data_IF_343347012291
#
_entry.id   IF_343347012291
#
_cell.length_a   1.000
_cell.length_b   1.000
_cell.length_c   1.000
_cell.angle_alpha   90.00
_cell.angle_beta   90.00
_cell.angle_gamma   90.00
#
_symmetry.space_group_name_H-M   'P 1'
#
loop_
_entity.id
_entity.type
_entity.pdbx_description
1 polymer ?
#
# COMPACT_ATOMS: atom_id res chain seq x y z
N UNK A 1 -13.57 -13.07 -18.45
CA UNK A 1 -12.39 -12.32 -17.72
C UNK A 1 -12.03 -11.33 -16.99
N UNK A 2 -10.89 -11.46 -16.69
CA UNK A 2 -10.67 -10.12 -15.68
C UNK A 2 -10.76 -8.51 -15.93
N UNK A 3 -11.58 -8.11 -17.46
CA UNK A 3 -11.72 -7.24 -17.70
C UNK A 3 -13.20 -6.96 -17.71
N UNK A 4 -14.23 -8.01 -17.32
CA UNK A 4 -15.31 -7.39 -17.23
C UNK A 4 -15.93 -6.63 -16.42
N UNK A 5 -16.88 -6.11 -16.71
CA UNK A 5 -17.76 -4.99 -15.53
C UNK A 5 -18.90 -5.23 -15.33
N UNK A 6 -19.70 -5.92 -16.16
CA UNK A 6 -21.05 -5.54 -16.37
C UNK A 6 -21.65 -7.00 -17.12
N UNK A 7 -22.85 -7.75 -17.23
CA UNK A 7 -23.37 -8.65 -18.35
C UNK A 7 -24.36 -8.15 -19.00
N UNK A 8 -25.10 -8.28 -20.10
CA UNK A 8 -25.91 -8.23 -20.63
C UNK A 8 -27.24 -9.53 -20.21
N UNK A 9 -28.21 -9.57 -20.08
CA UNK A 9 -29.50 -10.69 -20.17
C UNK A 9 -30.28 -10.35 -21.38
N UNK A 10 -31.12 -11.72 -22.15
CA UNK A 10 -31.57 -11.33 -22.88
C UNK A 10 -31.52 -9.01 -23.32
N UNK A 11 -30.70 -8.86 -23.78
CA UNK A 11 -30.55 -7.22 -23.76
C UNK A 11 -30.67 -6.40 -22.63
N UNK A 12 -31.42 -6.70 -21.24
CA UNK A 12 -31.12 -6.06 -20.48
C UNK A 12 -29.96 -6.31 -19.21
N UNK A 13 -29.08 -4.85 -18.74
CA UNK A 13 -28.26 -5.24 -17.64
C UNK A 13 -28.83 -6.19 -16.69
N UNK A 14 -28.10 -6.86 -16.19
CA UNK A 14 -27.97 -7.71 -15.22
C UNK A 14 -26.45 -7.49 -14.10
N UNK A 15 -26.38 -7.84 -12.84
CA UNK A 15 -25.47 -7.90 -12.17
C UNK A 15 -24.44 -9.27 -12.69
N UNK A 16 -23.27 -9.06 -12.07
CA UNK A 16 -22.71 -10.34 -12.31
C UNK A 16 -22.61 -11.41 -11.65
N UNK A 17 -23.68 -11.36 -10.56
CA UNK A 17 -24.22 -12.51 -9.55
C UNK A 17 -25.35 -12.92 -9.90
N UNK A 18 -25.92 -12.48 -10.93
CA UNK A 18 -27.23 -13.50 -11.79
C UNK A 18 -27.14 -14.61 -12.25
N UNK A 19 -27.81 -15.54 -11.89
CA UNK A 19 -28.27 -16.67 -11.99
C UNK A 19 -28.67 -17.47 -13.23
N UNK A 20 -27.58 -17.57 -14.48
CA UNK A 20 -27.99 -17.45 -15.39
C UNK A 20 -29.07 -18.87 -16.06
N UNK A 21 -29.84 -18.95 -16.63
CA UNK A 21 -30.83 -20.37 -17.67
C UNK A 21 -30.65 -20.40 -18.75
N UNK A 22 -31.12 -21.93 -18.83
CA UNK A 22 -31.02 -22.28 -20.50
C UNK A 22 -31.68 -21.55 -21.74
N UNK A 23 -31.13 -21.15 -22.65
CA UNK A 23 -31.63 -20.38 -24.01
C UNK A 23 -31.55 -18.95 -23.62
N UNK A 24 -31.13 -18.37 -22.37
CA UNK A 24 -30.89 -17.26 -22.62
C UNK A 24 -29.58 -16.93 -23.45
N UNK A 25 -29.47 -15.07 -23.81
CA UNK A 25 -28.54 -14.67 -24.60
C UNK A 25 -27.73 -13.56 -23.75
N UNK A 26 -26.88 -13.71 -23.83
CA UNK A 26 -25.79 -13.36 -23.27
C UNK A 26 -24.38 -12.68 -23.69
N UNK A 27 -24.49 -11.17 -23.25
CA UNK A 27 -23.61 -9.80 -23.68
C UNK A 27 -22.47 -9.93 -22.58
N UNK A 28 -21.19 -10.34 -22.96
CA UNK A 28 -19.88 -9.60 -21.43
C UNK A 28 -19.62 -8.01 -22.08
N UNK A 29 -19.80 -7.32 -20.75
CA UNK A 29 -19.47 -5.61 -20.87
C UNK A 29 -18.55 -5.79 -20.40
N UNK A 30 -17.11 -5.20 -21.12
CA UNK A 30 -15.82 -5.28 -20.79
C UNK A 30 -15.17 -3.97 -21.03
N UNK A 31 -14.31 -3.63 -20.19
CA UNK A 31 -13.20 -2.26 -20.59
C UNK A 31 -11.66 -2.30 -20.48
N UNK A 32 -10.93 -1.97 -21.09
CA UNK A 32 -9.06 -1.84 -20.49
C UNK A 32 -9.66 -1.24 -19.35
N UNK A 33 -8.49 -1.65 -18.56
CA UNK A 33 -8.59 -1.15 -17.09
C UNK A 33 -9.28 -1.83 -16.10
N UNK A 34 -10.59 -2.35 -16.47
CA UNK A 34 -11.64 -3.32 -15.49
C UNK A 34 -10.32 -4.43 -15.08
N UNK A 35 -10.78 -4.39 -13.21
CA UNK A 35 -9.73 -5.38 -12.72
C UNK A 35 -11.28 -6.21 -11.93
N UNK A 36 -10.60 -7.28 -11.58
CA UNK A 36 -11.89 -8.08 -10.76
C UNK A 36 -11.85 -7.85 -9.65
N UNK A 37 -13.33 -7.62 -8.47
CA UNK A 37 -13.47 -7.47 -7.28
C UNK A 37 -13.29 -8.28 -6.31
N UNK A 38 -12.65 -7.95 -5.01
CA UNK A 38 -12.74 -9.39 -4.34
C UNK A 38 -14.04 -9.53 -3.91
N UNK A 39 -15.50 -8.70 -3.64
CA UNK A 39 -16.39 -9.24 -3.45
C UNK A 39 -16.91 -10.80 -4.60
N UNK A 40 -16.43 -10.36 -5.96
CA UNK A 40 -17.07 -11.60 -6.72
C UNK A 40 -16.49 -12.98 -6.12
N UNK A 41 -15.64 -12.84 -5.11
CA UNK A 41 -15.45 -14.49 -4.43
C UNK A 41 -16.23 -14.92 -4.02
N UNK A 42 -17.46 -14.01 -3.47
CA UNK A 42 -18.87 -14.48 -2.71
C UNK A 42 -19.58 -15.31 -3.39
N UNK A 43 -20.04 -14.90 -4.84
CA UNK A 43 -20.87 -15.62 -5.54
C UNK A 43 -20.27 -16.18 -6.93
N UNK A 44 -19.06 -16.17 -7.37
CA UNK A 44 -18.44 -16.82 -8.36
C UNK A 44 -18.85 -18.14 -8.13
N UNK A 45 -19.04 -19.34 -9.00
CA UNK A 45 -19.21 -21.12 -8.47
C UNK A 45 -18.09 -21.55 -8.89
N UNK A 46 -17.07 -21.12 -10.13
CA UNK A 46 -16.17 -21.99 -10.67
C UNK A 46 -14.93 -22.08 -9.78
N UNK A 47 -14.27 -23.31 -9.39
CA UNK A 47 -13.10 -23.36 -9.19
C UNK A 47 -11.82 -22.35 -9.98
N UNK A 48 -12.26 -22.61 -11.21
CA UNK A 48 -11.14 -21.70 -12.13
C UNK A 48 -11.25 -20.13 -12.19
N UNK A 49 -12.76 -19.34 -12.29
CA UNK A 49 -13.10 -18.09 -11.67
C UNK A 49 -12.24 -17.56 -10.67
N UNK A 50 -12.40 -19.21 -9.33
CA UNK A 50 -11.86 -18.31 -7.89
C UNK A 50 -10.53 -18.00 -7.79
N UNK A 51 -9.86 -19.47 -8.66
CA UNK A 51 -8.73 -18.77 -8.81
C UNK A 51 -7.97 -17.91 -9.32
N UNK A 52 -8.82 -17.62 -10.57
CA UNK A 52 -7.85 -16.36 -11.63
C UNK A 52 -8.35 -15.11 -10.41
N UNK A 53 -9.44 -14.88 -9.70
CA UNK A 53 -9.49 -13.43 -9.13
C UNK A 53 -8.39 -13.28 -7.81
N UNK A 54 -8.40 -15.10 -6.96
CA UNK A 54 -7.19 -14.83 -6.37
C UNK A 54 -5.68 -14.70 -7.11
N UNK A 55 -5.54 -15.34 -8.20
CA UNK A 55 -3.79 -14.64 -8.62
C UNK A 55 -3.94 -13.70 -8.95
N UNK A 56 -5.17 -13.02 -9.27
CA UNK A 56 -5.13 -10.98 -9.54
C UNK A 56 -4.68 -10.76 -8.65
N UNK A 57 -5.69 -10.85 -7.57
CA UNK A 57 -5.34 -10.11 -6.49
C UNK A 57 -4.03 -10.50 -5.16
N UNK A 58 -3.55 -11.30 -5.64
CA UNK A 58 -2.24 -11.72 -4.73
C UNK A 58 -1.27 -11.11 -5.63
N UNK A 59 -1.57 -10.99 -6.75
CA UNK A 59 -0.31 -9.67 -7.38
C UNK A 59 -0.42 -8.57 -7.69
N UNK A 60 -1.80 -8.06 -7.25
CA UNK A 60 -2.02 -6.86 -7.01
C UNK A 60 -1.30 -6.07 -5.81
N UNK A 61 -1.63 -7.15 -4.64
CA UNK A 61 -1.03 -6.76 -3.74
C UNK A 61 0.36 -6.99 -3.79
N UNK A 62 0.91 -7.45 -4.14
CA UNK A 62 2.59 -7.73 -4.49
C UNK A 62 3.32 -6.21 -5.06
N UNK A 63 2.32 -5.71 -6.29
CA UNK A 63 2.79 -4.59 -6.72
C UNK A 63 2.88 -3.65 -5.95
N UNK A 64 1.65 -3.50 -5.02
CA UNK A 64 1.33 -2.10 -4.10
C UNK A 64 2.42 -2.26 -3.07
N UNK A 65 2.83 -3.66 -2.62
CA UNK A 65 3.57 -3.77 -1.73
C UNK A 65 5.12 -3.25 -1.99
N UNK A 66 5.15 -3.70 -3.10
CA UNK A 66 6.54 -3.24 -4.25
C UNK A 66 7.17 -1.73 -4.11
N UNK A 67 5.94 -1.30 -4.55
CA UNK A 67 5.79 -0.04 -5.15
C UNK A 67 5.66 1.32 -3.25
N UNK A 68 4.87 0.85 -2.34
CA UNK A 68 4.92 1.44 -1.30
C UNK A 68 6.19 1.51 -0.50
N UNK A 69 7.41 0.07 -0.74
CA UNK A 69 8.02 0.18 0.07
C UNK A 69 9.33 0.76 -0.72
N UNK A 70 8.99 1.01 -2.03
CA UNK A 70 10.26 1.42 -2.54
C UNK A 70 9.93 3.52 -2.22
N UNK A 71 8.70 3.57 -2.47
CA UNK A 71 8.50 5.07 -1.56
C UNK A 71 8.87 4.93 -0.19
N UNK A 72 8.88 4.03 0.69
CA UNK A 72 9.14 4.44 2.26
C UNK A 72 10.68 4.08 2.34
N UNK A 73 11.81 3.25 1.29
CA UNK A 73 13.09 3.71 0.87
C UNK A 73 13.93 4.15 0.82
N UNK A 74 13.02 5.14 -0.32
CA UNK A 74 13.49 6.45 -0.89
C UNK A 74 13.36 7.70 0.35
N UNK A 75 12.58 7.81 1.27
CA UNK A 75 12.80 8.62 2.05
C UNK A 75 13.38 8.38 2.90
N UNK A 76 13.85 7.09 3.32
CA UNK A 76 14.58 6.92 4.55
C UNK A 76 15.76 6.98 4.29
N UNK A 77 16.27 6.67 2.74
CA UNK A 77 17.40 7.34 2.22
C UNK A 77 17.72 8.84 1.95
N UNK A 78 16.65 9.29 1.77
CA UNK A 78 16.84 10.66 1.79
C UNK A 78 17.50 11.57 3.22
N UNK A 79 16.49 10.94 4.18
CA UNK A 79 17.30 11.49 5.27
C UNK A 79 18.98 10.68 5.21
N UNK A 80 19.12 10.05 4.54
CA UNK A 80 20.71 9.78 4.34
C UNK A 80 21.49 10.81 3.25
N UNK A 81 20.76 11.40 2.99
CA UNK A 81 21.49 12.21 1.89
C UNK A 81 21.54 11.76 0.53
N UNK A 82 20.95 9.99 0.05
CA UNK A 82 20.91 9.54 -1.20
C UNK A 82 19.70 9.38 -1.33
N UNK A 83 19.79 9.12 -2.72
CA UNK A 83 18.15 8.61 -3.37
C UNK A 83 18.32 7.31 -4.16
N UNK A 84 17.30 6.16 -4.50
CA UNK A 84 17.04 5.58 -4.81
C UNK A 84 17.78 4.85 -6.21
N UNK A 85 17.51 6.63 -6.95
CA UNK A 85 18.31 5.91 -7.97
C UNK A 85 19.27 6.40 -8.04
N UNK A 86 20.38 6.48 -7.44
CA UNK A 86 21.69 6.87 -7.20
C UNK A 86 22.45 5.66 -6.71
N UNK A 87 21.71 4.44 -6.38
CA UNK A 87 21.75 3.02 -5.45
C UNK A 87 22.77 2.42 -6.71
N UNK A 88 24.20 1.63 -6.25
CA UNK A 88 25.15 1.02 -6.81
C UNK A 88 24.32 -0.73 -6.68
N UNK A 89 24.46 -1.59 -8.00
CA UNK A 89 24.43 -2.70 -7.98
C UNK A 89 25.28 -2.93 -7.18
N UNK A 90 26.14 -2.74 -6.51
CA UNK A 90 27.46 -3.71 -5.37
C UNK A 90 26.71 -2.95 -3.90
N UNK A 91 25.64 -2.42 -3.51
CA UNK A 91 25.72 -1.87 -2.83
C UNK A 91 24.32 -2.79 -2.31
N UNK A 92 22.99 -3.31 -3.32
CA UNK A 92 22.07 -4.16 -3.32
C UNK A 92 22.53 -5.60 -3.10
N UNK A 93 23.70 -5.82 -4.15
CA UNK A 93 24.26 -6.75 -3.76
C UNK A 93 24.84 -7.44 -2.21
N UNK A 94 25.09 -6.60 -1.69
CA UNK A 94 25.73 -6.54 -0.36
C UNK A 94 24.33 -6.49 0.67
N UNK A 95 23.86 -6.06 0.60
CA UNK A 95 22.43 -6.30 1.30
C UNK A 95 21.56 -7.13 0.77
N UNK A 96 21.88 -7.81 -0.20
CA UNK A 96 21.11 -9.17 -0.76
C UNK A 96 21.64 -10.29 0.65
N UNK A 97 23.31 -10.14 0.30
CA UNK A 97 23.61 -11.17 1.17
C UNK A 97 23.76 -11.37 2.46
N UNK A 98 23.46 -10.21 3.38
CA UNK A 98 23.18 -9.94 4.44
C UNK A 98 21.69 -9.86 5.15
N UNK A 99 20.88 -9.69 4.59
CA UNK A 99 19.45 -9.75 4.80
C UNK A 99 19.28 -11.51 4.10
N UNK A 100 20.25 -12.19 3.46
CA UNK A 100 19.24 -13.22 2.82
C UNK A 100 18.07 -13.22 1.84
N UNK A 101 18.12 -12.68 1.56
CA UNK A 101 16.38 -11.83 0.60
C UNK A 101 16.52 -12.84 -0.58
N UNK A 102 16.38 -13.29 -1.23
CA UNK A 102 16.37 -13.87 -2.55
C UNK A 102 16.56 -12.79 -3.85
N UNK A 103 15.70 -11.70 -3.69
CA UNK A 103 15.86 -10.15 -4.49
C UNK A 103 15.77 -9.03 -4.00
N UNK A 104 16.33 -8.24 -4.69
CA UNK A 104 15.82 -6.72 -4.14
C UNK A 104 14.33 -6.34 -4.00
N UNK A 105 13.69 -6.95 -4.73
CA UNK A 105 12.15 -6.79 -5.03
C UNK A 105 11.23 -7.25 -3.77
N UNK A 106 11.77 -8.36 -3.25
CA UNK A 106 11.67 -9.12 -2.21
C UNK A 106 11.56 -8.22 -1.03
N UNK A 107 12.87 -7.63 -0.76
CA UNK A 107 13.14 -6.50 0.53
C UNK A 107 12.26 -5.59 0.26
N UNK A 108 11.81 -4.82 -1.04
CA UNK A 108 10.93 -3.72 -0.89
C UNK A 108 9.45 -4.50 -0.42
N UNK A 109 9.18 -5.48 -1.12
CA UNK A 109 7.84 -5.93 -0.92
C UNK A 109 7.60 -5.92 0.81
N UNK A 110 8.64 -6.63 1.80
CA UNK A 110 8.87 -7.01 3.20
C UNK A 110 8.48 -5.82 3.48
N UNK A 111 9.56 -4.87 3.30
CA UNK A 111 9.46 -2.97 3.52
C UNK A 111 7.76 -2.63 2.91
N UNK A 112 7.16 -2.74 2.24
CA UNK A 112 5.98 -2.27 1.84
C UNK A 112 4.37 -2.95 2.77
N UNK A 113 5.22 -4.49 3.27
CA UNK A 113 3.84 -5.12 4.27
C UNK A 113 4.31 -4.34 5.75
N UNK A 114 5.32 -4.10 6.23
CA UNK A 114 5.51 -3.29 7.04
C UNK A 114 6.52 -4.55 8.18
N UNK A 115 7.19 -5.76 7.46
CA UNK A 115 7.88 -6.56 8.05
C UNK A 115 9.57 -6.30 8.21
N UNK A 116 10.11 -4.99 7.72
CA UNK A 116 11.19 -4.91 7.48
C UNK A 116 10.80 -3.13 8.01
N UNK A 117 12.04 -2.42 8.28
CA UNK A 117 12.07 -1.43 9.10
C UNK A 117 12.67 -0.42 8.19
N UNK A 118 12.56 0.06 7.16
CA UNK A 118 12.96 0.91 5.97
C UNK A 118 14.39 1.73 5.87
N UNK A 119 14.41 2.49 7.33
CA UNK A 119 15.56 3.31 7.99
C UNK A 119 17.01 2.16 8.34
N UNK A 120 16.74 0.88 8.62
CA UNK A 120 17.46 -0.28 8.86
C UNK A 120 18.20 -0.65 7.59
N UNK A 121 17.19 -0.63 6.81
CA UNK A 121 17.75 -1.37 4.94
C UNK A 121 18.46 -0.18 4.52
N UNK A 122 17.88 1.60 4.61
CA UNK A 122 18.90 2.41 4.21
C UNK A 122 20.38 2.10 5.14
N UNK A 123 20.14 2.02 6.03
CA UNK A 123 21.57 2.23 6.75
C UNK A 123 22.53 0.86 6.14
N UNK A 124 22.29 0.07 6.02
CA UNK A 124 22.97 -1.74 5.45
C UNK A 124 23.32 -0.84 4.16
N UNK A 125 22.43 -0.55 2.73
CA UNK A 125 22.41 0.51 1.50
C UNK A 125 23.69 1.58 2.15
N UNK A 126 23.42 2.65 2.34
CA UNK A 126 25.02 3.56 2.63
C UNK A 126 25.50 2.90 3.41
N UNK A 127 26.74 2.93 3.41
CA UNK A 127 27.97 3.01 4.31
C UNK A 127 27.99 4.24 5.38
N UNK A 128 28.55 4.13 6.22
CA UNK A 128 28.64 5.49 7.28
C UNK A 128 29.52 6.15 6.38
N UNK A 129 30.37 5.96 6.01
CA UNK A 129 31.45 7.13 5.36
C UNK A 129 30.60 7.76 3.88
N UNK A 130 29.55 7.34 3.53
CA UNK A 130 28.79 7.57 2.44
C UNK A 130 27.81 8.87 2.95
N UNK A 131 27.30 8.44 4.22
CA UNK A 131 26.22 9.59 5.15
C UNK A 131 26.65 10.95 5.00
N UNK A 132 25.84 11.67 3.71
CA UNK A 132 25.62 13.18 3.92
C UNK A 132 25.00 13.42 5.54
N UNK A 133 25.81 13.55 6.84
CA UNK A 133 25.07 14.41 7.96
C UNK A 133 24.46 15.46 7.46
N UNK A 134 23.10 15.64 6.70
CA UNK A 134 22.67 16.80 7.18
C UNK A 134 22.40 17.03 8.86
N UNK A 135 22.47 18.26 8.77
CA UNK A 135 22.76 18.39 10.78
C UNK A 135 21.49 18.35 11.02
N UNK A 136 21.46 17.25 12.38
CA UNK A 136 20.66 16.94 12.88
C UNK A 136 19.74 18.14 13.87
N UNK A 137 19.36 19.18 13.21
CA UNK A 137 18.15 20.07 13.37
C UNK A 137 17.44 20.35 13.09
N UNK A 138 16.67 19.53 11.88
CA UNK A 138 15.65 20.06 11.18
C UNK A 138 15.29 18.31 10.95
N UNK A 139 14.15 18.12 11.22
CA UNK A 139 13.50 16.74 11.58
C UNK A 139 12.70 17.55 9.83
N UNK A 140 13.06 17.94 8.71
CA UNK A 140 12.73 18.09 7.38
C UNK A 140 12.99 16.69 7.07
N UNK A 141 12.24 15.23 7.29
CA UNK A 141 11.71 14.20 6.73
C UNK A 141 10.50 15.33 6.20
N UNK A 142 10.74 15.28 4.76
CA UNK A 142 9.62 15.09 3.89
C UNK A 142 8.48 14.19 3.89
N UNK A 143 7.60 14.67 4.19
CA UNK A 143 6.06 14.02 4.15
C UNK A 143 5.84 13.04 3.19
N UNK A 144 5.64 11.71 3.46
CA UNK A 144 4.94 10.74 2.27
C UNK A 144 3.86 11.43 2.03
N UNK A 145 3.29 11.24 0.73
CA UNK A 145 2.20 11.97 -0.07
C UNK A 145 1.37 10.68 -0.29
N UNK A 146 0.46 10.63 0.71
CA UNK A 146 -1.13 9.76 0.46
C UNK A 146 -1.97 10.14 -0.19
N UNK A 147 -2.14 8.57 -1.49
CA UNK A 147 -4.00 9.31 -1.78
C UNK A 147 -4.26 7.96 -1.27
N UNK A 148 -5.91 8.25 -0.93
CA UNK A 148 -6.80 7.19 -0.53
C UNK A 148 -7.03 6.42 -1.74
N UNK A 149 -6.90 6.15 -3.16
CA UNK A 149 -6.97 5.07 -3.86
C UNK A 149 -5.61 3.92 -3.56
N UNK A 150 -4.77 4.12 -2.94
CA UNK A 150 -3.15 3.39 -2.47
C UNK A 150 -3.85 1.70 -1.76
N UNK A 151 -4.49 1.60 -1.79
CA UNK A 151 -4.65 -0.10 -1.77
C UNK A 151 -4.84 -1.06 -0.49
N UNK A 152 -4.78 -1.97 -0.64
CA UNK A 152 -4.70 -3.01 0.63
C UNK A 152 -3.48 -2.88 1.71
N UNK A 153 -2.99 -1.77 1.37
CA UNK A 153 -1.81 -1.61 2.13
C UNK A 153 -1.44 -0.53 3.03
N UNK A 154 -2.63 0.66 2.63
CA UNK A 154 -2.63 1.80 3.34
C UNK A 154 -4.21 1.62 4.50
N UNK A 155 -4.42 1.71 5.55
CA UNK A 155 -5.10 1.35 6.09
C UNK A 155 -5.40 3.19 7.31
N UNK A 156 -6.74 3.15 7.16
CA UNK A 156 -7.14 3.95 8.38
C UNK A 156 -7.55 3.61 9.49
N UNK A 157 -7.01 4.12 10.69
CA UNK A 157 -6.94 3.73 11.95
C UNK A 157 -8.25 4.11 12.41
N UNK A 158 -9.24 2.93 13.09
CA UNK A 158 -10.53 3.24 13.13
C UNK A 158 -10.27 3.47 14.72
N UNK A 159 -9.34 4.32 15.35
CA UNK A 159 -9.84 4.51 16.50
C UNK A 159 -9.26 6.00 16.57
N UNK A 160 -9.27 6.66 15.51
CA UNK A 160 -9.02 8.20 15.36
C UNK A 160 -10.16 8.58 13.69
N UNK A 161 -10.21 7.20 13.27
CA UNK A 161 -11.17 8.08 11.59
C UNK A 161 -10.53 9.43 11.17
N UNK A 162 -9.10 8.98 10.23
CA UNK A 162 -8.61 10.49 9.84
C UNK A 162 -8.88 10.81 8.47
N UNK A 163 -9.49 12.13 8.17
CA UNK A 163 -10.17 12.28 7.09
C UNK A 163 -8.97 13.44 6.21
N UNK A 164 -9.21 13.56 5.01
CA UNK A 164 -8.47 14.55 4.33
C UNK A 164 -8.13 16.11 4.48
N UNK A 165 -7.15 16.30 4.85
CA UNK A 165 -7.20 17.61 5.89
C UNK A 165 -6.36 17.53 7.07
N UNK A 166 -6.47 16.71 7.72
CA UNK A 166 -6.17 16.44 9.41
C UNK A 166 -4.50 16.10 9.21
N UNK A 167 -4.02 16.43 10.04
CA UNK A 167 -2.79 16.38 10.42
C UNK A 167 -2.08 14.77 10.73
N UNK A 168 -1.51 14.12 9.59
CA UNK A 168 -1.97 12.46 9.84
C UNK A 168 -0.27 12.37 10.35
N UNK A 169 -0.02 10.93 10.62
CA UNK A 169 1.43 9.74 11.45
C UNK A 169 1.02 8.26 10.88
N UNK A 170 2.06 8.30 10.23
CA UNK A 170 2.00 7.03 9.69
C UNK A 170 2.72 5.91 10.43
N UNK A 171 1.82 4.67 10.96
CA UNK A 171 2.60 4.23 11.58
C UNK A 171 2.35 2.53 10.90
N UNK A 172 4.39 2.14 10.80
CA UNK A 172 4.47 0.72 10.40
C UNK A 172 4.23 -0.62 11.19
N UNK A 173 2.99 -1.26 10.40
CA UNK A 173 2.62 -2.38 11.19
C UNK A 173 2.75 -3.84 10.41
N UNK A 174 3.60 -4.64 10.75
CA UNK A 174 3.80 -6.14 10.03
C UNK A 174 2.11 -6.82 9.87
N UNK A 175 2.61 -6.96 8.92
CA UNK A 175 1.09 -7.67 8.11
C UNK A 175 -0.08 -6.79 7.41
N UNK A 176 0.29 -5.48 8.36
CA UNK A 176 -0.95 -4.97 7.62
C UNK A 176 -0.36 -3.43 6.72
N UNK A 177 1.04 -3.24 6.84
CA UNK A 177 1.19 -2.13 5.96
C UNK A 177 1.42 -0.76 6.77
N UNK A 178 1.06 0.35 6.12
CA UNK A 178 1.44 1.55 6.68
C UNK A 178 -0.28 2.01 7.51
N UNK A 179 -0.21 2.08 8.70
CA UNK A 179 -1.73 2.34 9.11
C UNK A 179 -1.07 4.33 9.63
N UNK A 180 -2.39 4.61 8.69
CA UNK A 180 -2.60 5.98 9.76
C UNK A 180 -3.46 6.54 10.21
N UNK A 181 -2.95 7.22 11.26
CA UNK A 181 -3.39 7.88 12.22
C UNK A 181 -4.01 9.15 12.11
N UNK A 182 -4.30 9.93 13.08
CA UNK A 182 -4.09 11.35 13.53
C UNK A 182 -2.98 11.83 14.01
N UNK A 183 -2.23 13.12 14.29
CA UNK A 183 -1.16 13.60 14.76
C UNK A 183 -1.58 13.26 16.19
N UNK A 184 -3.07 13.71 16.63
CA UNK A 184 -3.18 13.81 18.17
C UNK A 184 -3.62 12.46 18.69
N UNK A 185 -3.30 11.49 17.81
CA UNK A 185 -4.64 10.13 18.52
C UNK A 185 -3.20 9.74 19.63
N UNK A 186 -4.56 9.62 20.80
CA UNK A 186 -3.99 9.04 22.24
C UNK A 186 -3.08 7.52 21.82
N UNK A 187 -3.49 6.55 21.22
CA UNK A 187 -3.12 5.56 20.70
C UNK A 187 -1.38 5.69 19.79
N UNK A 188 -1.11 7.13 19.19
CA UNK A 188 0.22 7.30 19.02
C UNK A 188 0.87 7.60 20.15
N UNK A 189 0.58 7.37 21.69
CA UNK A 189 1.72 7.44 22.74
C UNK A 189 3.21 7.03 22.83
N UNK A 190 2.25 5.21 22.20
CA UNK A 190 2.96 4.29 23.09
C UNK A 190 3.71 3.90 21.35
N UNK A 191 3.41 4.19 19.85
CA UNK A 191 4.02 4.38 19.23
C UNK A 191 5.19 5.11 19.01
N UNK A 192 5.28 6.31 19.45
CA UNK A 192 6.04 7.73 19.20
C UNK A 192 7.35 6.98 20.19
N UNK A 193 7.14 5.94 20.92
CA UNK A 193 8.22 5.35 21.60
C UNK A 193 9.18 4.52 20.58
N UNK A 194 8.80 4.16 19.99
CA UNK A 194 9.72 3.53 18.21
C UNK A 194 9.42 4.44 17.13
N UNK A 195 10.20 5.21 17.07
CA UNK A 195 10.34 6.45 16.23
C UNK A 195 10.48 5.75 14.84
N UNK A 196 11.62 4.98 14.72
CA UNK A 196 11.58 4.51 13.62
C UNK A 196 10.41 3.47 12.71
N UNK A 197 9.59 3.25 13.34
CA UNK A 197 8.18 3.09 12.89
C UNK A 197 7.44 3.85 12.58
N UNK A 198 7.69 5.46 12.92
CA UNK A 198 6.78 6.24 12.57
C UNK A 198 7.10 7.24 11.37
N UNK A 199 6.25 7.64 10.43
CA UNK A 199 6.60 8.80 9.68
C UNK A 199 5.54 9.80 9.40
N UNK A 200 6.08 10.83 9.22
CA UNK A 200 5.22 12.16 9.01
C UNK A 200 4.61 12.00 7.34
N UNK A 201 3.25 12.26 7.42
CA UNK A 201 2.55 11.98 6.19
C UNK A 201 2.30 13.12 5.84
N UNK A 202 1.65 13.52 4.28
CA UNK A 202 0.92 14.05 4.38
C UNK A 202 -0.14 13.96 2.63
N UNK A 203 -1.70 14.60 3.15
CA UNK A 203 -2.25 14.20 2.21
C UNK A 203 -2.17 14.56 0.63
N UNK A 204 -2.47 14.33 -0.08
CA UNK A 204 -2.23 14.05 -1.56
C UNK A 204 -2.91 15.66 -1.59
N UNK A 205 -2.89 16.38 -2.74
CA UNK A 205 -3.77 17.48 -3.23
C UNK A 205 -4.83 17.36 -3.51
N UNK A 206 -5.03 16.45 -4.44
CA UNK A 206 -6.46 15.49 -4.93
C UNK A 206 -7.08 14.70 -4.11
N UNK A 207 -7.62 14.04 -3.26
CA UNK A 207 -8.10 12.93 -2.66
C UNK A 207 -9.31 12.36 -2.83
N UNK A 208 -9.22 11.25 -3.20
CA UNK A 208 -11.05 10.68 -3.92
C UNK A 208 -10.98 9.69 -3.40
N UNK A 209 -12.06 9.66 -2.97
CA UNK A 209 -12.75 7.99 -2.14
C UNK A 209 -13.66 8.34 -0.67
N UNK A 210 -14.27 7.93 -0.08
CA UNK A 210 -15.29 7.62 1.19
C UNK A 210 -14.31 7.31 2.35
N UNK A 211 -14.39 7.89 3.20
CA UNK A 211 -13.78 7.93 4.68
C UNK A 211 -14.89 7.68 5.73
N UNK A 212 -14.45 6.65 6.53
CA UNK A 212 -15.12 6.43 7.55
C UNK A 212 -14.82 7.70 8.93
N UNK A 213 -16.39 7.80 9.20
CA UNK A 213 -16.23 8.91 10.44
C UNK A 213 -17.19 8.72 11.37
N UNK A 214 -16.52 9.03 12.71
CA UNK A 214 -17.62 8.34 13.60
C UNK A 214 -18.58 9.64 14.00
N UNK A 215 -19.79 10.13 14.24
CA UNK A 215 -20.69 11.14 14.46
C UNK A 215 -21.20 10.71 15.90
N UNK A 216 -20.83 11.35 16.82
CA UNK A 216 -21.70 11.74 18.46
C UNK A 216 -22.93 12.49 18.15
N UNK A 217 -23.74 12.19 18.33
CA UNK A 217 -25.50 12.60 18.45
C UNK A 217 -25.65 12.79 19.73
N UNK A 218 -25.89 13.98 20.64
CA UNK A 218 -26.02 14.34 21.86
C UNK A 218 -27.45 14.75 21.50
#
# INVERSE_FOLDING_TARGET
GDRCIACRVDGQLAPLSEHLKSGQKIEIISTAGAQPNPNWLNFVATARARSAIRHFLKNQQHDESVNLGKRLLDQALANLGTKYKELKKSQIKTLLKETGAPTFEHVLQQIGLGNSVPFAVANLLVPPAQRKITDGRKNSTLPVVIDASEGLLVQYARCCHPIPGDPILGHITPGKGLVIHLESCRNLKEIRNNPEKCMPLSWSAVVKGEFPVEIKVE
#
